data_IF_435774281276
#
_entry.id   IF_435774281276
#
_cell.length_a   1.000
_cell.length_b   1.000
_cell.length_c   1.000
_cell.angle_alpha   90.00
_cell.angle_beta   90.00
_cell.angle_gamma   90.00
#
_symmetry.space_group_name_H-M   'P 1'
#
loop_
_entity.id
_entity.type
_entity.pdbx_description
1 polymer ?
#
# COMPACT_ATOMS: atom_id res chain seq x y z
N UNK A 1 7.88 -13.26 8.16
CA UNK A 1 6.51 -12.33 7.72
C UNK A 1 6.04 -13.38 6.41
N UNK A 2 4.87 -13.28 6.33
CA UNK A 2 4.14 -13.66 5.30
C UNK A 2 3.70 -12.56 3.76
N UNK A 3 4.69 -12.83 3.43
CA UNK A 3 4.27 -11.50 1.87
C UNK A 3 4.57 -12.11 0.73
N UNK A 4 3.59 -11.58 -0.25
CA UNK A 4 3.32 -11.84 -1.56
C UNK A 4 4.38 -10.84 -2.67
N UNK A 5 4.77 -11.53 -3.62
CA UNK A 5 5.60 -10.86 -4.63
C UNK A 5 5.41 -11.20 -6.02
N UNK A 6 4.51 -10.24 -6.64
CA UNK A 6 4.80 -10.82 -8.52
C UNK A 6 4.57 -12.26 -8.30
N UNK A 7 3.46 -12.69 -8.21
CA UNK A 7 2.99 -14.22 -8.30
C UNK A 7 3.65 -15.62 -7.58
N UNK A 8 4.35 -14.78 -6.24
CA UNK A 8 4.90 -15.95 -5.88
C UNK A 8 5.03 -15.61 -4.25
N UNK A 9 4.84 -16.05 -3.37
CA UNK A 9 4.65 -16.31 -1.58
C UNK A 9 6.20 -16.14 -1.34
N UNK A 10 6.60 -15.43 0.55
CA UNK A 10 7.75 -15.99 0.69
C UNK A 10 7.26 -15.85 2.25
N UNK A 11 7.77 -16.43 3.27
CA UNK A 11 8.00 -16.13 4.44
C UNK A 11 9.14 -15.96 4.70
N UNK A 12 9.44 -14.50 4.59
CA UNK A 12 10.83 -14.04 5.59
C UNK A 12 10.62 -13.06 5.86
N UNK A 13 11.64 -11.87 6.33
CA UNK A 13 11.39 -10.60 6.75
C UNK A 13 12.35 -9.45 5.83
N UNK A 14 13.07 -9.64 4.74
CA UNK A 14 13.91 -9.07 3.80
C UNK A 14 12.55 -9.19 2.66
N UNK A 15 12.87 -7.84 1.65
CA UNK A 15 12.38 -8.21 0.16
C UNK A 15 13.82 -7.62 -0.27
N UNK A 16 14.45 -8.04 -1.74
CA UNK A 16 15.30 -7.86 -2.61
C UNK A 16 15.33 -7.12 -3.86
N UNK A 17 15.51 -6.28 -4.00
CA UNK A 17 15.15 -5.14 -5.21
C UNK A 17 16.83 -4.47 -5.30
N UNK A 18 16.60 -4.34 -6.67
CA UNK A 18 17.76 -3.76 -7.58
C UNK A 18 17.95 -2.49 -6.78
N UNK A 19 19.43 -2.05 -6.13
CA UNK A 19 20.40 -1.18 -5.88
C UNK A 19 19.58 0.55 -6.71
N UNK A 20 19.28 0.10 -7.93
CA UNK A 20 18.72 0.95 -8.60
C UNK A 20 17.19 1.26 -9.19
N UNK A 21 16.70 0.24 -8.38
CA UNK A 21 15.30 0.06 -8.72
C UNK A 21 14.67 1.60 -8.18
N UNK A 22 13.77 2.23 -9.31
CA UNK A 22 13.41 3.94 -9.27
C UNK A 22 12.40 3.88 -7.87
N UNK A 23 11.68 2.67 -7.21
CA UNK A 23 10.79 2.65 -6.05
C UNK A 23 12.06 2.71 -4.61
N UNK A 24 13.04 2.24 -4.62
CA UNK A 24 14.21 3.06 -3.88
C UNK A 24 15.12 4.14 -4.11
N UNK A 25 15.61 4.67 -5.38
CA UNK A 25 16.04 5.15 -5.33
C UNK A 25 15.10 6.71 -5.64
N UNK A 26 13.66 6.54 -5.37
CA UNK A 26 12.85 8.07 -5.57
C UNK A 26 11.79 8.02 -5.04
N UNK A 27 11.08 6.89 -4.39
CA UNK A 27 10.24 6.51 -4.20
C UNK A 27 9.10 6.52 -4.78
N UNK A 28 9.56 5.88 -5.91
CA UNK A 28 8.55 6.11 -7.01
C UNK A 28 7.66 4.60 -7.27
N UNK A 29 6.98 4.62 -6.25
CA UNK A 29 5.87 3.84 -5.99
C UNK A 29 4.35 4.05 -6.09
N UNK A 30 3.36 3.82 -6.56
CA UNK A 30 2.31 3.81 -6.14
C UNK A 30 1.13 3.04 -4.99
N UNK A 31 1.06 2.81 -3.73
CA UNK A 31 0.39 2.08 -3.10
C UNK A 31 -0.99 2.59 -2.55
N UNK A 32 -1.39 1.33 -1.63
CA UNK A 32 -2.82 1.45 -0.89
C UNK A 32 -2.88 0.72 0.52
N UNK A 33 -3.17 1.13 1.14
CA UNK A 33 -3.50 0.43 2.32
C UNK A 33 -4.60 0.36 3.36
N UNK A 34 -4.84 -1.12 3.29
CA UNK A 34 -6.78 -1.43 3.44
C UNK A 34 -6.59 -1.60 4.99
N UNK A 35 -7.62 -2.02 5.72
CA UNK A 35 -8.17 -3.05 6.91
C UNK A 35 -8.72 -3.73 6.19
N UNK A 36 -8.33 -4.95 6.79
CA UNK A 36 -9.25 -6.07 6.72
C UNK A 36 -10.04 -6.57 8.33
N UNK A 37 -11.15 -6.58 8.20
CA UNK A 37 -12.67 -6.72 8.84
C UNK A 37 -12.81 -8.09 8.75
N UNK A 38 -12.67 -9.06 10.41
CA UNK A 38 -13.50 -10.14 10.25
C UNK A 38 -12.45 -11.18 9.21
N UNK A 39 -11.18 -11.50 9.24
CA UNK A 39 -10.23 -11.83 8.05
C UNK A 39 -11.21 -11.93 6.63
N UNK A 40 -11.98 -10.69 6.50
CA UNK A 40 -12.81 -11.45 5.11
C UNK A 40 -12.64 -9.68 4.21
N UNK A 41 -12.01 -10.09 2.98
CA UNK A 41 -11.66 -9.39 2.17
C UNK A 41 -12.64 -8.47 1.61
N UNK A 42 -14.24 -8.90 1.53
CA UNK A 42 -15.18 -8.73 0.54
C UNK A 42 -16.14 -7.99 2.26
N UNK A 43 -15.51 -7.93 3.08
CA UNK A 43 -15.96 -6.95 4.23
C UNK A 43 -16.45 -5.66 3.64
N UNK A 44 -17.88 -5.49 4.36
CA UNK A 44 -17.78 -3.61 3.46
C UNK A 44 -17.46 -2.74 4.03
N UNK A 45 -16.95 -2.92 5.11
CA UNK A 45 -15.77 -2.09 5.85
C UNK A 45 -14.77 -2.19 5.44
N UNK A 46 -14.12 -3.13 4.46
CA UNK A 46 -12.80 -3.15 4.46
C UNK A 46 -12.68 -2.30 2.84
N UNK A 47 -13.63 -2.34 1.94
CA UNK A 47 -13.26 -1.33 0.90
C UNK A 47 -12.44 -2.00 -0.23
N UNK A 48 -12.74 -3.31 -0.69
CA UNK A 48 -11.40 -3.42 -1.38
C UNK A 48 -11.90 -2.74 -3.14
N UNK A 49 -12.86 -3.01 -3.50
CA UNK A 49 -13.21 -2.37 -4.61
C UNK A 49 -12.81 -0.82 -4.87
N UNK A 50 -12.81 -0.49 -4.08
CA UNK A 50 -12.66 1.81 -3.93
C UNK A 50 -11.20 1.50 -3.54
N UNK A 51 -10.55 0.48 -2.91
CA UNK A 51 -8.76 0.48 -3.06
C UNK A 51 -7.71 0.28 -4.31
N UNK A 52 -9.18 -0.74 -4.91
CA UNK A 52 -8.36 -1.58 -6.39
C UNK A 52 -8.41 -0.34 -7.38
N UNK A 53 -9.67 0.62 -7.73
CA UNK A 53 -9.98 1.60 -8.26
C UNK A 53 -8.62 2.70 -8.14
N UNK A 54 -8.60 3.10 -7.27
CA UNK A 54 -7.70 4.48 -6.09
C UNK A 54 -6.12 3.75 -7.17
N UNK A 55 -5.94 2.36 -7.15
CA UNK A 55 -4.70 1.79 -7.62
C UNK A 55 -4.71 2.25 -9.09
N UNK A 56 -6.09 1.54 -9.62
CA UNK A 56 -6.31 1.76 -10.98
C UNK A 56 -5.75 3.28 -11.51
N UNK A 57 -6.65 4.19 -11.12
CA UNK A 57 -6.74 5.60 -11.32
C UNK A 57 -4.77 5.88 -11.22
N UNK A 58 -4.20 5.78 -9.89
CA UNK A 58 -2.98 6.36 -9.84
C UNK A 58 -2.05 5.65 -10.77
N UNK A 59 -2.69 4.44 -11.47
CA UNK A 59 -0.84 4.02 -12.65
C UNK A 59 -1.80 4.18 -13.76
N UNK A 60 -2.56 4.86 -13.68
CA UNK A 60 -3.24 5.09 -15.43
C UNK A 60 -2.65 6.55 -15.10
N UNK A 61 -2.60 7.33 -13.99
CA UNK A 61 -2.34 8.84 -14.24
C UNK A 61 -1.02 8.64 -14.66
N UNK A 62 -0.06 7.83 -13.97
CA UNK A 62 1.03 7.90 -14.22
C UNK A 62 1.72 7.20 -15.70
N UNK A 63 1.16 6.64 -16.36
CA UNK A 63 1.25 5.91 -17.11
C UNK A 63 1.74 4.07 -17.00
N UNK A 64 1.84 4.03 -16.14
CA UNK A 64 2.27 2.37 -15.37
C UNK A 64 2.03 1.57 -16.08
N UNK A 65 2.46 0.52 -15.95
CA UNK A 65 1.52 -1.10 -16.39
C UNK A 65 0.57 -1.45 -15.28
N UNK A 66 -0.58 -1.64 -16.14
CA UNK A 66 -1.63 -2.14 -14.82
C UNK A 66 -1.41 -3.34 -14.63
N UNK A 67 -1.53 -3.71 -13.50
CA UNK A 67 -1.57 -4.95 -12.96
C UNK A 67 -2.61 -5.88 -12.70
N UNK A 68 -2.24 -7.44 -13.02
CA UNK A 68 -3.29 -8.57 -12.85
C UNK A 68 -4.35 -8.41 -11.58
N UNK A 69 -5.25 -7.87 -11.65
CA UNK A 69 -6.16 -7.67 -10.54
C UNK A 69 -6.55 -8.56 -10.21
N UNK A 70 -6.56 -9.61 -10.64
CA UNK A 70 -7.29 -10.80 -10.32
C UNK A 70 -6.14 -11.70 -9.43
N UNK A 71 -5.34 -11.63 -10.02
CA UNK A 71 -3.61 -12.20 -9.12
C UNK A 71 -3.62 -11.70 -7.47
N UNK A 72 -3.68 -10.06 -7.69
CA UNK A 72 -3.50 -9.47 -6.54
C UNK A 72 -4.88 -9.74 -5.88
N UNK A 73 -5.89 -9.81 -6.11
CA UNK A 73 -7.44 -10.05 -5.49
C UNK A 73 -6.90 -11.64 -4.64
N UNK A 74 -6.88 -12.57 -5.41
CA UNK A 74 -6.38 -14.16 -4.69
C UNK A 74 -5.27 -14.04 -3.63
N UNK A 75 -3.78 -13.08 -3.84
CA UNK A 75 -3.04 -13.14 -2.63
C UNK A 75 -3.13 -11.92 -1.96
N UNK A 76 -4.09 -11.30 -1.74
CA UNK A 76 -4.98 -10.21 -0.75
C UNK A 76 -6.08 -11.38 0.27
N UNK A 77 -6.54 -11.80 -0.51
CA UNK A 77 -7.81 -12.51 0.00
C UNK A 77 -7.01 -13.61 1.04
N UNK A 78 -5.89 -14.54 0.71
CA UNK A 78 -4.66 -15.07 1.26
C UNK A 78 -4.54 -14.42 2.91
N UNK A 79 -3.57 -13.49 2.19
CA UNK A 79 -3.29 -12.92 3.69
C UNK A 79 -4.41 -11.95 4.47
N UNK A 80 -5.79 -11.69 4.03
CA UNK A 80 -6.22 -11.48 4.70
C UNK A 80 -6.77 -12.21 5.93
N UNK A 81 -6.21 -13.21 5.73
CA UNK A 81 -6.52 -14.54 6.86
C UNK A 81 -5.44 -14.49 7.70
N UNK A 82 -4.49 -13.76 7.69
CA UNK A 82 -3.22 -13.40 8.56
C UNK A 82 -3.07 -12.46 8.65
N UNK A 83 -3.79 -10.84 9.00
CA UNK A 83 -2.82 -10.01 9.19
C UNK A 83 -4.24 -9.18 8.83
N UNK A 84 -4.20 -7.91 9.85
CA UNK A 84 -5.59 -7.22 9.82
C UNK A 84 -5.58 -5.72 9.17
N UNK A 85 -4.51 -5.93 8.38
CA UNK A 85 -4.11 -4.27 7.65
C UNK A 85 -3.05 -4.92 6.74
N UNK A 86 -3.67 -4.22 5.00
CA UNK A 86 -2.97 -5.31 3.90
C UNK A 86 -2.55 -3.91 3.45
N UNK A 87 -1.51 -4.00 3.09
CA UNK A 87 -0.50 -3.00 1.95
C UNK A 87 -0.39 -3.84 0.77
N UNK A 88 -0.79 -3.07 -0.76
CA UNK A 88 -0.47 -3.38 -1.92
C UNK A 88 0.17 -2.21 -2.59
N UNK A 89 1.29 -2.44 -2.97
CA UNK A 89 2.29 -1.67 -3.74
C UNK A 89 2.68 -1.53 -4.81
N UNK A 90 2.80 -1.22 -5.40
CA UNK A 90 3.09 -1.30 -7.40
C UNK A 90 3.96 -0.48 -7.43
N UNK A 91 5.31 -1.14 -8.41
CA UNK A 91 6.42 -0.52 -9.08
C UNK A 91 6.15 0.22 -10.21
N UNK A 92 7.08 0.56 -10.72
CA UNK A 92 7.14 1.70 -12.08
C UNK A 92 7.02 0.32 -13.47
N UNK A 93 7.72 -1.02 -13.14
CA UNK A 93 8.29 -1.81 -14.08
C UNK A 93 6.84 -2.77 -13.89
N UNK A 94 5.76 -2.78 -12.75
CA UNK A 94 4.64 -3.48 -13.10
C UNK A 94 4.69 -4.26 -11.96
N UNK A 95 5.48 -4.68 -11.50
CA UNK A 95 5.54 -5.56 -10.08
C UNK A 95 4.62 -5.35 -8.96
N UNK A 96 4.38 -6.29 -8.21
CA UNK A 96 3.47 -5.65 -7.35
C UNK A 96 4.01 -6.44 -5.57
N UNK A 97 3.73 -5.65 -5.03
CA UNK A 97 4.17 -6.48 -3.56
C UNK A 97 3.07 -6.00 -2.48
N UNK A 98 2.54 -7.43 -2.23
CA UNK A 98 1.65 -7.64 -0.92
C UNK A 98 1.87 -7.73 0.36
N UNK A 99 2.22 -7.09 1.47
CA UNK A 99 2.21 -7.31 2.82
C UNK A 99 1.46 -6.74 3.66
N UNK A 100 1.10 -7.41 4.87
CA UNK A 100 0.15 -7.40 6.16
C UNK A 100 0.96 -6.90 7.08
N UNK A 101 0.13 -6.45 8.46
CA UNK A 101 1.32 -6.09 9.43
C UNK A 101 -0.07 -5.68 10.50
N UNK A 102 0.22 -6.07 11.59
CA UNK A 102 -0.75 -5.76 12.55
C UNK A 102 -1.35 -4.62 12.86
N UNK A 103 -2.20 -4.26 13.75
CA UNK A 103 -2.91 -3.04 14.29
C UNK A 103 -2.12 -2.65 15.58
N UNK A 104 -2.03 -0.94 15.05
CA UNK A 104 -1.43 -0.31 16.24
C UNK A 104 -1.80 -0.71 17.41
N UNK A 105 -1.03 -0.96 18.36
CA UNK A 105 -1.86 -1.13 19.86
C UNK A 105 -2.95 -0.33 20.59
N UNK A 106 -2.11 0.88 20.22
CA UNK A 106 -2.85 2.78 20.79
C UNK A 106 -4.32 2.95 19.59
N UNK A 107 -4.82 2.15 18.97
CA UNK A 107 -5.54 2.60 17.69
C UNK A 107 -6.79 2.75 18.18
N UNK A 108 -7.13 1.98 19.26
CA UNK A 108 -8.16 2.04 20.14
C UNK A 108 -8.55 3.33 20.87
N UNK A 109 -7.92 3.28 21.37
CA UNK A 109 -7.57 4.24 22.41
C UNK A 109 -7.69 5.74 21.67
N UNK A 110 -6.67 5.91 20.57
CA UNK A 110 -6.87 7.08 19.40
C UNK A 110 -8.25 6.81 19.34
N UNK A 111 -8.98 6.00 18.90
CA UNK A 111 -10.22 6.04 17.92
C UNK A 111 -11.11 6.75 19.07
N UNK A 112 -10.90 6.47 20.32
CA UNK A 112 -12.23 7.01 21.76
C UNK A 112 -11.73 7.74 22.20
N UNK A 113 -10.81 8.38 22.38
CA UNK A 113 -10.36 10.01 22.62
C UNK A 113 -10.18 11.01 22.09
N UNK A 114 -10.22 10.67 20.56
CA UNK A 114 -9.65 11.78 19.56
C UNK A 114 -8.17 11.75 19.59
N UNK A 115 -7.45 12.91 18.66
CA UNK A 115 -6.01 12.88 18.74
C UNK A 115 -6.02 14.26 18.75
N UNK A 116 -4.77 15.17 19.08
CA UNK A 116 -4.23 16.10 18.71
C UNK A 116 -3.94 16.84 17.91
N UNK A 117 -4.20 17.81 17.05
CA UNK A 117 -3.61 17.56 15.42
C UNK A 117 -2.69 18.96 15.65
N UNK A 118 -1.68 19.63 15.10
CA UNK A 118 -1.14 20.87 14.47
C UNK A 118 -1.47 21.44 13.12
N UNK A 119 -1.42 22.34 12.82
CA UNK A 119 -1.24 22.86 11.49
C UNK A 119 -0.44 23.11 10.89
N UNK A 120 0.56 22.37 10.14
CA UNK A 120 1.74 22.30 9.40
C UNK A 120 1.68 23.92 8.94
N UNK A 121 2.96 24.90 9.01
CA UNK A 121 2.71 25.74 8.42
C UNK A 121 3.23 25.80 6.81
N UNK A 122 2.83 26.82 5.69
CA UNK A 122 3.04 26.74 4.59
C UNK A 122 4.29 26.42 4.28
N UNK A 123 4.97 25.11 3.07
CA UNK A 123 6.29 24.89 2.57
C UNK A 123 6.71 26.68 1.61
N UNK A 124 7.52 27.47 2.27
CA UNK A 124 8.34 28.40 1.03
C UNK A 124 8.99 27.77 0.54
N UNK A 125 8.56 26.72 -0.19
CA UNK A 125 10.18 26.63 -1.06
C UNK A 125 10.59 27.79 -2.12
N UNK A 126 11.74 28.10 -2.32
CA UNK A 126 12.29 29.22 -2.61
C UNK A 126 12.89 28.55 -4.05
N UNK A 127 11.88 28.09 -5.20
CA UNK A 127 12.25 27.50 -6.39
C UNK A 127 13.08 28.97 -6.80
N UNK A 128 14.93 28.66 -7.38
CA UNK A 128 14.97 29.61 -8.29
C UNK A 128 14.63 29.58 -9.33
N UNK A 129 13.92 30.81 -10.05
CA UNK A 129 13.41 31.07 -11.30
C UNK A 129 14.28 30.48 -12.49
N UNK A 130 14.47 29.53 -12.86
CA UNK A 130 15.08 29.72 -14.38
C UNK A 130 15.30 30.43 -15.20
N UNK A 131 16.38 31.49 -15.21
CA UNK A 131 17.15 32.13 -16.37
C UNK A 131 17.15 31.47 -17.64
#
# INVERSE_FOLDING_TARGET
MLYWWNGQWFEQEVISLPVNDPGLLYGATVFTTLRVYQQWLDHPLTHWADHGDRLQQSLFALQWPAPDLEQIEQAARHLSQHYPILRVTCFPSGQVLITGRELTEDLQQRQQLGIKAWLMPPVVTNVPSQN
#
